data_IF_991699925779
#
_entry.id   IF_991699925779
#
_cell.length_a   1.000
_cell.length_b   1.000
_cell.length_c   1.000
_cell.angle_alpha   90.00
_cell.angle_beta   90.00
_cell.angle_gamma   90.00
#
_symmetry.space_group_name_H-M   'P 1'
#
loop_
_entity.id
_entity.type
_entity.pdbx_description
1 polymer ?
#
# COMPACT_ATOMS: atom_id res chain seq x y z
N UNK A 1 2.52 38.39 -1.95
CA UNK A 1 1.62 37.86 -2.88
C UNK A 1 1.93 38.28 -4.34
N UNK A 2 2.81 39.78 -4.51
CA UNK A 2 2.80 40.09 -6.29
C UNK A 2 4.05 38.89 -6.50
N UNK A 3 5.37 39.05 -5.73
CA UNK A 3 6.09 37.69 -6.00
C UNK A 3 5.76 36.47 -6.31
N UNK A 4 4.82 35.91 -5.87
CA UNK A 4 4.31 34.93 -6.39
C UNK A 4 3.32 34.29 -7.15
N UNK A 5 2.56 35.85 -7.69
CA UNK A 5 1.85 35.75 -8.78
C UNK A 5 2.53 35.38 -10.32
N UNK A 6 4.14 36.84 -10.22
CA UNK A 6 5.23 36.71 -11.24
C UNK A 6 5.41 35.37 -11.39
N UNK A 7 5.91 35.00 -9.95
CA UNK A 7 7.12 33.53 -10.26
C UNK A 7 5.93 32.41 -11.00
N UNK A 8 4.43 32.24 -10.68
CA UNK A 8 3.82 31.72 -11.08
C UNK A 8 3.30 31.55 -12.63
N UNK A 9 3.36 32.89 -13.20
CA UNK A 9 3.35 33.65 -14.47
C UNK A 9 4.52 33.07 -15.28
N UNK A 10 5.35 32.62 -14.71
CA UNK A 10 6.83 32.71 -15.42
C UNK A 10 6.87 31.20 -15.76
N UNK A 11 6.52 30.00 -14.75
CA UNK A 11 6.29 29.32 -14.84
C UNK A 11 4.86 28.56 -15.73
N UNK A 12 4.39 29.22 -15.90
CA UNK A 12 3.23 28.80 -16.54
C UNK A 12 3.63 29.09 -18.25
N UNK A 13 4.35 30.04 -18.53
CA UNK A 13 4.99 30.45 -19.89
C UNK A 13 6.48 29.25 -20.02
N UNK A 14 6.79 28.57 -19.11
CA UNK A 14 7.94 27.35 -19.06
C UNK A 14 6.79 26.12 -19.58
N UNK A 15 5.99 26.11 -18.94
CA UNK A 15 5.54 24.29 -19.22
C UNK A 15 4.68 24.71 -20.70
N UNK A 16 3.80 25.97 -21.08
CA UNK A 16 4.01 26.60 -22.36
C UNK A 16 4.72 25.95 -23.38
N UNK A 17 6.09 26.56 -23.65
CA UNK A 17 7.71 25.92 -23.46
C UNK A 17 7.99 24.83 -24.45
N UNK A 18 7.13 24.27 -23.11
CA UNK A 18 8.43 22.78 -22.46
C UNK A 18 7.01 21.86 -22.55
N UNK A 19 5.98 21.30 -23.08
CA UNK A 19 4.99 20.81 -22.51
C UNK A 19 5.11 19.99 -22.00
N UNK A 20 6.64 18.51 -22.29
CA UNK A 20 7.10 17.41 -22.08
C UNK A 20 7.54 17.80 -19.96
N UNK A 21 8.02 19.23 -20.13
CA UNK A 21 8.28 19.37 -18.64
C UNK A 21 7.23 19.99 -17.41
N UNK A 22 6.72 19.13 -16.65
CA UNK A 22 6.23 19.15 -16.03
C UNK A 22 6.33 19.41 -14.66
N UNK A 23 6.84 21.20 -14.18
CA UNK A 23 6.94 21.25 -13.12
C UNK A 23 5.83 22.20 -12.15
N UNK A 24 6.48 21.29 -10.46
CA UNK A 24 5.05 21.70 -9.86
C UNK A 24 5.64 22.30 -8.95
N UNK A 25 4.98 23.46 -8.12
CA UNK A 25 5.49 24.04 -7.32
C UNK A 25 4.48 24.36 -5.89
N UNK A 26 5.05 23.85 -4.80
CA UNK A 26 4.39 24.06 -3.20
C UNK A 26 4.51 25.33 -2.83
N UNK A 27 3.92 25.98 -2.42
CA UNK A 27 4.17 27.28 -1.52
C UNK A 27 3.79 27.37 -0.31
N UNK A 28 4.80 27.96 0.86
CA UNK A 28 4.54 27.51 2.26
C UNK A 28 3.40 29.21 2.58
N UNK A 29 3.29 29.76 3.95
CA UNK A 29 2.52 30.53 4.35
C UNK A 29 3.43 31.57 4.60
N UNK A 30 3.42 32.83 4.14
CA UNK A 30 4.74 34.03 4.81
C UNK A 30 5.05 33.50 6.00
N UNK A 31 6.51 33.60 6.39
CA UNK A 31 7.36 33.00 7.59
C UNK A 31 8.16 33.90 7.67
N UNK A 32 8.54 34.18 8.91
CA UNK A 32 9.97 35.15 9.54
C UNK A 32 11.28 33.80 9.06
N UNK A 33 12.56 34.44 9.02
CA UNK A 33 13.43 34.05 8.88
C UNK A 33 14.22 32.59 9.31
N UNK A 34 13.86 33.09 10.86
CA UNK A 34 13.76 31.94 12.11
C UNK A 34 13.33 30.92 11.67
N UNK A 35 12.02 30.66 10.72
CA UNK A 35 11.29 29.10 10.80
C UNK A 35 11.31 29.08 9.36
N UNK A 36 12.92 28.89 8.82
CA UNK A 36 12.87 28.54 6.78
C UNK A 36 12.82 27.38 7.11
N UNK A 37 12.51 26.10 8.07
CA UNK A 37 12.09 24.86 8.52
C UNK A 37 10.66 24.28 8.31
N UNK A 38 10.26 25.35 9.03
CA UNK A 38 8.64 25.27 8.76
C UNK A 38 7.98 25.61 7.73
N UNK A 39 8.68 26.49 7.08
CA UNK A 39 8.43 26.72 5.83
C UNK A 39 8.48 25.91 4.80
N UNK A 40 9.68 25.49 4.59
CA UNK A 40 10.03 24.08 3.84
C UNK A 40 8.91 22.80 4.04
N UNK A 41 8.59 22.58 5.35
CA UNK A 41 7.76 21.40 5.13
C UNK A 41 6.56 21.88 5.05
N UNK A 42 6.10 23.25 4.88
CA UNK A 42 4.85 23.85 4.63
C UNK A 42 4.61 23.71 2.80
N UNK A 43 5.44 23.49 2.02
CA UNK A 43 5.85 24.01 0.57
C UNK A 43 5.49 22.04 0.27
N UNK A 44 6.52 21.26 1.14
CA UNK A 44 6.71 19.69 0.59
C UNK A 44 5.16 19.55 0.98
N UNK A 45 4.26 20.05 2.06
CA UNK A 45 2.89 19.48 2.25
C UNK A 45 1.76 19.87 0.99
N UNK A 46 1.72 20.86 0.95
CA UNK A 46 1.72 21.69 -0.19
C UNK A 46 1.87 21.43 -1.53
N UNK A 47 2.84 20.61 -1.76
CA UNK A 47 3.34 19.77 -3.02
C UNK A 47 3.02 18.55 -3.22
N UNK A 48 2.44 17.78 -1.81
CA UNK A 48 1.47 16.41 -1.67
C UNK A 48 0.34 16.71 -2.31
N UNK A 49 -0.69 17.98 -2.81
CA UNK A 49 -1.46 17.78 -3.91
C UNK A 49 -1.91 17.56 -4.92
N UNK A 50 -0.69 17.59 -5.64
CA UNK A 50 -0.40 17.34 -6.93
C UNK A 50 -1.22 16.14 -7.21
N UNK A 51 -0.89 15.01 -6.32
CA UNK A 51 -1.43 13.79 -6.27
C UNK A 51 -2.99 14.03 -6.66
N UNK A 52 -3.54 14.97 -6.02
CA UNK A 52 -4.60 14.76 -6.66
C UNK A 52 -5.32 15.94 -7.66
N UNK A 53 -4.21 16.32 -8.45
CA UNK A 53 -4.70 17.72 -9.64
C UNK A 53 -3.50 17.17 -10.78
N UNK A 54 -3.56 16.67 -11.87
CA UNK A 54 -2.49 16.39 -12.60
C UNK A 54 -1.94 17.44 -13.16
N UNK A 55 -3.38 18.57 -13.79
CA UNK A 55 -3.11 19.65 -14.44
C UNK A 55 -3.08 20.99 -13.79
N UNK A 56 -2.57 20.35 -12.47
CA UNK A 56 -2.57 22.26 -11.55
C UNK A 56 -1.08 22.05 -11.28
N UNK A 57 -0.57 23.11 -11.31
CA UNK A 57 1.02 23.36 -11.20
C UNK A 57 1.68 24.02 -9.45
N UNK A 58 0.46 24.67 -9.18
CA UNK A 58 0.77 26.17 -7.99
C UNK A 58 -0.17 25.54 -6.74
N UNK A 59 0.34 25.08 -5.51
CA UNK A 59 -0.24 24.61 -4.58
C UNK A 59 0.12 25.74 -3.37
N UNK A 60 -0.37 25.79 -2.82
CA UNK A 60 -0.28 27.34 -1.72
C UNK A 60 -0.79 26.61 -0.53
N UNK A 61 0.28 26.27 0.46
CA UNK A 61 -0.40 25.78 1.65
C UNK A 61 -1.28 26.39 2.42
N UNK A 62 -1.29 28.26 2.42
CA UNK A 62 -2.42 29.03 3.41
C UNK A 62 -3.95 28.27 2.65
N UNK A 63 -3.89 27.94 0.89
CA UNK A 63 -5.06 27.46 1.07
C UNK A 63 -5.82 25.74 1.13
N UNK A 64 -4.87 25.17 1.14
CA UNK A 64 -5.31 24.14 1.58
C UNK A 64 -5.01 23.17 2.76
N UNK A 65 -4.16 23.74 3.81
CA UNK A 65 -4.39 23.60 5.20
C UNK A 65 -5.69 23.48 5.84
N UNK A 66 -6.68 24.28 5.53
CA UNK A 66 -7.94 23.88 5.88
C UNK A 66 -7.94 22.45 5.72
N UNK A 67 -8.01 22.34 4.15
CA UNK A 67 -8.54 20.55 3.82
C UNK A 67 -7.45 19.83 4.30
N UNK A 68 -6.32 19.85 4.79
CA UNK A 68 -5.37 18.87 5.07
C UNK A 68 -5.84 17.96 6.17
N UNK A 69 -6.63 18.07 7.25
CA UNK A 69 -7.37 17.33 8.14
C UNK A 69 -8.33 16.56 8.00
N UNK A 70 -8.97 16.83 6.72
CA UNK A 70 -9.89 16.03 6.73
C UNK A 70 -9.84 14.45 6.47
N UNK A 71 -10.26 13.78 7.37
CA UNK A 71 -10.04 12.16 6.98
C UNK A 71 -11.39 11.41 6.66
N UNK A 72 -10.99 10.64 5.40
CA UNK A 72 -12.07 9.75 4.44
C UNK A 72 -12.35 8.80 5.97
N UNK A 73 -13.87 8.93 6.08
CA UNK A 73 -14.93 8.42 7.54
C UNK A 73 -15.16 6.93 7.37
N UNK A 74 -14.76 6.23 8.53
CA UNK A 74 -14.42 4.75 8.23
C UNK A 74 -15.58 3.97 7.15
N UNK A 75 -16.84 4.51 7.87
CA UNK A 75 -17.90 3.80 7.41
C UNK A 75 -18.00 3.84 5.70
N UNK A 76 -17.43 5.04 5.44
CA UNK A 76 -18.07 5.44 3.55
C UNK A 76 -16.07 4.59 2.79
N UNK A 77 -14.83 4.38 4.02
CA UNK A 77 -13.87 3.17 3.49
C UNK A 77 -14.48 2.21 3.37
N UNK A 78 -15.26 1.43 4.01
CA UNK A 78 -15.68 -0.07 3.90
C UNK A 78 -16.80 -0.37 3.13
N UNK A 79 -17.62 0.47 2.91
CA UNK A 79 -18.78 0.76 2.27
C UNK A 79 -17.97 0.82 0.30
N UNK A 80 -17.01 1.32 0.06
CA UNK A 80 -16.15 1.22 -1.12
C UNK A 80 -15.28 0.03 -1.17
N UNK A 81 -15.10 -0.42 -0.06
CA UNK A 81 -14.17 -1.52 0.33
C UNK A 81 -14.87 -2.93 -0.41
N UNK A 82 -16.09 -3.06 0.48
CA UNK A 82 -17.31 -4.23 0.03
C UNK A 82 -17.91 -3.92 -1.19
N UNK A 83 -18.53 -3.10 -1.85
CA UNK A 83 -18.66 -2.65 -3.09
C UNK A 83 -17.75 -2.95 -4.42
N UNK A 84 -15.79 -2.70 -4.26
CA UNK A 84 -15.24 -3.33 -5.15
C UNK A 84 -15.37 -4.62 -5.15
N UNK A 85 -14.90 -4.87 -4.02
CA UNK A 85 -14.90 -6.98 -3.72
C UNK A 85 -16.30 -7.48 -4.57
N UNK A 86 -17.71 -7.36 -3.99
CA UNK A 86 -18.71 -7.41 -5.05
C UNK A 86 -18.55 -7.44 -6.25
N UNK A 87 -18.44 -5.92 -6.83
CA UNK A 87 -18.35 -5.67 -8.45
C UNK A 87 -16.93 -7.00 -8.78
N UNK A 88 -15.38 -6.85 -8.71
CA UNK A 88 -14.48 -7.70 -8.84
C UNK A 88 -14.98 -9.22 -8.87
N UNK A 89 -15.51 -9.65 -7.63
CA UNK A 89 -16.11 -10.82 -7.64
C UNK A 89 -16.74 -11.83 -8.96
N UNK A 90 -17.68 -10.52 -8.99
CA UNK A 90 -19.09 -11.10 -10.27
C UNK A 90 -18.14 -10.90 -11.72
N UNK A 91 -16.87 -10.15 -11.61
CA UNK A 91 -16.27 -9.80 -12.96
C UNK A 91 -17.03 -8.78 -13.75
N UNK A 92 -17.57 -7.91 -12.95
CA UNK A 92 -18.18 -6.60 -13.82
C UNK A 92 -16.98 -5.47 -13.83
N UNK A 93 -16.49 -5.31 -14.92
CA UNK A 93 -15.65 -4.16 -14.89
C UNK A 93 -15.95 -2.87 -15.28
N UNK A 94 -17.04 -2.58 -15.83
CA UNK A 94 -17.70 -1.45 -15.92
C UNK A 94 -18.33 -1.04 -14.11
N UNK A 95 -18.49 -2.26 -13.20
CA UNK A 95 -19.30 -1.31 -11.84
C UNK A 95 -17.84 -1.03 -10.99
N UNK A 96 -16.78 -1.95 -11.19
CA UNK A 96 -15.87 -1.53 -10.59
C UNK A 96 -14.86 0.02 -11.50
N UNK A 97 -15.02 0.14 -12.76
CA UNK A 97 -14.85 1.51 -13.04
C UNK A 97 -15.83 2.53 -12.49
N UNK A 98 -17.05 2.08 -12.48
CA UNK A 98 -18.06 3.27 -11.97
C UNK A 98 -17.78 3.38 -10.54
N UNK A 99 -17.30 2.48 -9.36
CA UNK A 99 -16.62 2.72 -8.22
C UNK A 99 -15.76 3.69 -7.95
N UNK A 100 -14.50 3.44 -8.79
CA UNK A 100 -13.52 3.83 -8.67
C UNK A 100 -13.29 5.45 -9.04
N UNK A 101 -14.20 5.33 -10.19
CA UNK A 101 -14.38 7.18 -10.16
C UNK A 101 -15.21 7.54 -9.39
N UNK A 102 -16.74 6.89 -8.68
CA UNK A 102 -17.02 7.81 -7.28
C UNK A 102 -15.73 7.99 -6.36
N UNK A 103 -14.88 6.97 -5.80
CA UNK A 103 -13.78 7.28 -5.03
C UNK A 103 -13.43 8.58 -5.61
N UNK A 104 -12.82 8.74 -6.88
CA UNK A 104 -12.13 9.60 -7.36
C UNK A 104 -12.83 10.90 -6.83
N UNK A 105 -13.84 11.00 -7.38
CA UNK A 105 -14.92 12.25 -7.29
C UNK A 105 -15.35 12.66 -5.85
N UNK A 106 -15.77 11.90 -4.72
CA UNK A 106 -15.61 11.93 -3.66
C UNK A 106 -14.56 12.57 -3.06
N UNK A 107 -13.57 12.01 -3.28
CA UNK A 107 -11.81 12.66 -2.72
C UNK A 107 -11.67 14.34 -3.22
N UNK A 108 -11.77 14.18 -4.11
CA UNK A 108 -11.99 15.74 -4.83
C UNK A 108 -12.50 16.49 -4.23
N UNK A 109 -14.18 16.27 -4.31
CA UNK A 109 -15.37 17.03 -4.03
C UNK A 109 -15.62 17.57 -2.28
N UNK A 110 -14.83 16.31 -1.92
CA UNK A 110 -14.33 16.68 0.02
C UNK A 110 -12.99 17.14 0.63
N UNK A 111 -12.04 17.49 -0.31
CA UNK A 111 -10.80 17.45 -0.67
C UNK A 111 -10.11 17.05 0.83
N UNK A 112 -10.31 15.39 0.73
CA UNK A 112 -9.27 15.01 1.63
C UNK A 112 -8.27 14.59 0.95
N UNK A 113 -7.60 14.65 2.36
CA UNK A 113 -5.80 14.86 2.07
C UNK A 113 -4.80 13.53 1.25
N UNK A 114 -3.99 14.07 0.67
CA UNK A 114 -3.55 13.76 -0.49
C UNK A 114 -3.13 11.96 0.51
N UNK A 115 -2.65 12.17 1.69
CA UNK A 115 -1.95 11.13 2.57
C UNK A 115 -2.93 10.04 2.83
N UNK A 116 -4.73 10.69 3.38
CA UNK A 116 -5.30 9.73 3.31
C UNK A 116 -6.04 9.49 2.25
N UNK A 117 -5.86 9.76 1.53
CA UNK A 117 -6.34 9.35 -0.27
C UNK A 117 -5.27 7.79 -0.11
N UNK A 118 -4.49 8.29 -0.24
CA UNK A 118 -2.81 7.43 -0.34
C UNK A 118 -3.25 5.79 0.53
N UNK A 119 -2.95 6.07 1.70
CA UNK A 119 -3.61 5.09 2.74
C UNK A 119 -5.00 4.23 2.71
N UNK A 120 -5.73 5.02 2.14
CA UNK A 120 -7.05 3.81 1.72
C UNK A 120 -6.73 3.54 1.04
N UNK A 121 -6.19 3.60 -0.26
CA UNK A 121 -6.11 2.75 -1.63
C UNK A 121 -5.20 1.94 -1.33
N UNK A 122 -4.23 2.01 -0.37
CA UNK A 122 -3.05 0.95 0.17
C UNK A 122 -4.44 0.08 1.22
N UNK A 123 -4.88 0.60 1.45
CA UNK A 123 -5.83 -0.22 2.44
C UNK A 123 -6.86 -1.00 1.60
N UNK A 124 -7.36 -0.52 0.80
CA UNK A 124 -8.37 -1.46 -0.22
C UNK A 124 -7.55 -2.26 -1.10
N UNK A 125 -6.43 -1.96 -1.47
CA UNK A 125 -6.14 -2.91 -2.17
C UNK A 125 -5.31 -4.36 -1.25
N UNK A 126 -4.62 -3.99 -0.26
CA UNK A 126 -4.71 -5.45 1.44
C UNK A 126 -6.12 -6.31 1.52
N UNK A 127 -7.28 -5.41 1.27
CA UNK A 127 -8.23 -5.64 1.48
C UNK A 127 -8.76 -6.44 0.41
N UNK A 128 -8.42 -6.37 -0.50
CA UNK A 128 -8.76 -6.92 -1.78
C UNK A 128 -8.23 -8.14 -1.77
N UNK A 129 -6.80 -8.31 -1.52
CA UNK A 129 -5.93 -9.11 -2.00
C UNK A 129 -6.15 -10.34 -0.79
N UNK A 130 -6.30 -10.10 0.46
CA UNK A 130 -6.74 -10.67 1.40
C UNK A 130 -8.25 -11.48 1.04
N UNK A 131 -9.35 -10.76 0.62
CA UNK A 131 -10.63 -11.36 0.23
C UNK A 131 -10.65 -12.29 -0.88
N UNK A 132 -9.80 -11.98 -2.20
CA UNK A 132 -9.98 -12.55 -3.37
C UNK A 132 -9.01 -13.64 -3.05
N UNK A 133 -7.86 -14.01 -2.16
CA UNK A 133 -6.60 -15.22 -2.39
C UNK A 133 -5.80 -14.47 -3.25
N UNK A 134 -5.89 -13.05 -3.78
CA UNK A 134 -4.61 -12.57 -4.63
C UNK A 134 -3.23 -12.82 -3.76
N UNK A 135 -2.40 -12.97 -4.72
CA UNK A 135 -0.82 -12.71 -4.27
C UNK A 135 -0.61 -11.24 -4.35
N UNK A 136 0.43 -10.79 -3.27
CA UNK A 136 0.53 -9.40 -3.17
C UNK A 136 1.76 -9.35 -4.36
N UNK A 137 1.40 -8.16 -4.83
CA UNK A 137 2.56 -8.11 -6.24
C UNK A 137 3.54 -7.13 -5.76
N UNK A 138 4.76 -7.38 -5.40
CA UNK A 138 5.82 -5.83 -4.89
C UNK A 138 5.60 -5.14 -5.52
N UNK A 139 5.79 -4.98 -7.11
CA UNK A 139 6.25 -4.09 -8.12
C UNK A 139 5.02 -3.54 -8.16
N UNK A 140 3.94 -4.02 -7.87
CA UNK A 140 2.26 -3.04 -7.86
C UNK A 140 2.94 -2.04 -6.50
N UNK A 141 3.14 -2.99 -5.37
CA UNK A 141 3.36 -2.11 -4.03
C UNK A 141 4.30 -1.06 -3.82
N UNK A 142 5.36 -0.99 -4.55
CA UNK A 142 6.57 -0.20 -5.15
C UNK A 142 6.09 0.71 -5.99
N UNK A 143 5.50 0.49 -7.17
CA UNK A 143 5.13 1.29 -8.45
C UNK A 143 3.99 2.02 -8.01
N UNK A 144 2.79 1.32 -7.57
CA UNK A 144 1.34 2.35 -7.64
C UNK A 144 1.26 2.69 -6.16
N UNK A 145 1.36 1.94 -5.19
CA UNK A 145 1.20 2.30 -3.70
C UNK A 145 2.72 3.23 -3.14
N UNK A 146 3.18 3.03 -3.52
CA UNK A 146 4.65 3.95 -2.91
C UNK A 146 5.32 4.85 -4.04
N UNK A 147 5.04 4.55 -5.64
CA UNK A 147 4.82 5.53 -6.40
C UNK A 147 4.56 6.96 -6.55
N UNK A 148 5.25 7.63 -7.08
CA UNK A 148 4.73 9.32 -7.21
C UNK A 148 3.76 9.55 -8.44
N UNK A 149 2.28 8.38 -8.64
CA UNK A 149 1.77 8.69 -9.64
C UNK A 149 0.41 9.81 -8.81
N UNK A 150 -0.01 10.06 -9.89
CA UNK A 150 -0.94 10.41 -9.48
C UNK A 150 -2.61 9.76 -9.39
N UNK A 151 -3.36 10.24 -8.47
CA UNK A 151 -4.74 9.46 -8.17
C UNK A 151 -5.29 8.99 -9.63
N UNK A 152 -5.29 9.67 -10.67
CA UNK A 152 -6.04 8.64 -11.83
C UNK A 152 -5.20 7.32 -12.32
N UNK A 153 -3.65 7.95 -12.35
CA UNK A 153 -2.85 6.86 -12.76
C UNK A 153 -2.80 5.65 -11.81
N UNK A 154 -2.87 5.65 -10.59
CA UNK A 154 -3.03 4.83 -9.79
C UNK A 154 -4.43 4.18 -9.83
N UNK A 155 -5.42 4.56 -9.55
CA UNK A 155 -6.78 4.08 -10.11
C UNK A 155 -6.35 3.27 -11.10
N UNK A 156 -6.03 3.71 -12.26
CA UNK A 156 -6.17 3.11 -13.86
C UNK A 156 -5.23 1.80 -13.46
N UNK A 157 -4.11 1.80 -13.02
CA UNK A 157 -3.10 0.62 -12.59
C UNK A 157 -3.78 -0.08 -11.61
N UNK A 158 -4.18 0.44 -10.73
CA UNK A 158 -5.10 -0.58 -9.88
C UNK A 158 -6.27 -1.36 -10.74
N UNK A 159 -7.23 -1.26 -11.12
CA UNK A 159 -7.94 -1.30 -12.22
C UNK A 159 -7.33 -2.55 -13.05
N UNK A 160 -6.32 -1.80 -13.46
CA UNK A 160 -5.59 -3.31 -14.57
C UNK A 160 -4.96 -4.24 -13.77
N UNK A 161 -4.16 -3.98 -12.37
CA UNK A 161 -3.64 -5.11 -11.92
C UNK A 161 -5.10 -6.27 -11.33
N UNK A 162 -6.31 -5.64 -11.14
CA UNK A 162 -7.78 -6.24 -10.53
C UNK A 162 -8.51 -7.27 -11.80
N UNK A 163 -8.07 -6.60 -12.91
CA UNK A 163 -8.74 -7.38 -13.58
C UNK A 163 -7.26 -8.70 -14.83
N UNK A 164 -6.18 -7.65 -14.46
CA UNK A 164 -5.01 -9.02 -15.11
C UNK A 164 -4.76 -10.01 -13.94
N UNK A 165 -4.92 -9.52 -12.95
CA UNK A 165 -4.51 -10.66 -11.66
C UNK A 165 -5.70 -11.32 -11.58
N UNK A 166 -7.29 -11.34 -12.27
CA UNK A 166 -8.14 -12.37 -12.24
C UNK A 166 -8.09 -13.21 -13.35
N UNK A 167 -7.33 -12.75 -14.66
CA UNK A 167 -6.83 -13.26 -15.79
C UNK A 167 -5.93 -14.34 -15.30
N UNK A 168 -4.57 -14.07 -14.80
CA UNK A 168 -3.65 -15.42 -14.09
C UNK A 168 -3.65 -16.21 -13.42
N UNK A 169 -5.08 -15.53 -12.49
CA UNK A 169 -6.20 -16.53 -11.79
C UNK A 169 -6.15 -17.96 -12.24
N UNK A 170 -7.04 -17.46 -13.33
CA UNK A 170 -7.51 -18.73 -14.30
C UNK A 170 -6.91 -19.28 -15.12
N UNK A 171 -5.35 -18.72 -15.78
CA UNK A 171 -4.69 -19.46 -16.11
C UNK A 171 -3.37 -20.48 -15.54
N UNK A 172 -3.20 -19.51 -14.44
CA UNK A 172 -1.58 -20.03 -13.32
C UNK A 172 -1.97 -20.72 -12.02
N UNK A 173 -3.29 -20.42 -11.23
CA UNK A 173 -3.26 -21.15 -9.87
C UNK A 173 -4.15 -22.33 -9.96
N UNK A 174 -4.47 -22.52 -11.45
CA UNK A 174 -5.38 -23.96 -10.93
C UNK A 174 -4.19 -25.20 -11.49
N UNK A 175 -3.12 -25.11 -11.82
CA UNK A 175 -2.06 -26.03 -11.88
C UNK A 175 -0.54 -25.59 -10.90
N UNK A 176 -0.41 -24.30 -10.05
CA UNK A 176 0.91 -24.01 -9.83
C UNK A 176 0.85 -25.22 -8.38
N UNK A 177 0.03 -25.33 -7.68
CA UNK A 177 0.55 -25.60 -6.40
C UNK A 177 -0.76 -27.00 -6.67
N UNK A 178 -0.39 -28.29 -5.95
CA UNK A 178 -0.70 -29.66 -6.10
C UNK A 178 -1.79 -29.06 -4.43
N UNK A 179 -2.82 -30.10 -4.69
CA UNK A 179 -3.92 -29.41 -3.52
C UNK A 179 -3.47 -29.67 -2.06
N UNK A 180 -2.26 -30.48 -1.88
CA UNK A 180 -1.38 -31.09 -0.61
C UNK A 180 -1.07 -29.30 -0.42
N UNK A 181 -0.11 -28.51 -1.07
CA UNK A 181 0.89 -27.87 -1.28
C UNK A 181 -0.17 -26.15 -0.94
N UNK A 182 -1.26 -25.97 -1.60
CA UNK A 182 -2.29 -25.42 -1.09
C UNK A 182 -3.47 -25.07 -0.25
N UNK A 183 -3.64 -26.61 0.47
CA UNK A 183 -3.96 -26.56 1.92
C UNK A 183 -2.60 -26.32 3.12
N UNK A 184 -1.60 -26.72 2.84
CA UNK A 184 -0.33 -26.03 3.69
C UNK A 184 -0.18 -24.37 4.03
N UNK A 185 -0.60 -23.63 2.37
CA UNK A 185 -0.27 -21.92 2.19
C UNK A 185 -1.56 -21.81 3.18
N UNK A 186 -2.56 -22.14 2.80
CA UNK A 186 -4.00 -22.03 3.70
C UNK A 186 -3.83 -21.91 5.48
N UNK A 187 -3.49 -22.91 5.94
CA UNK A 187 -3.11 -23.44 7.05
C UNK A 187 -2.28 -22.87 7.44
N UNK A 188 -1.07 -22.34 7.00
CA UNK A 188 -0.04 -21.34 7.12
C UNK A 188 -0.01 -19.85 7.63
N UNK A 189 -1.55 -19.23 6.52
CA UNK A 189 -2.05 -18.24 6.99
C UNK A 189 -3.01 -17.83 7.70
N UNK A 190 -3.22 -19.33 8.16
CA UNK A 190 -3.99 -18.95 9.36
C UNK A 190 -3.60 -19.39 10.92
N UNK A 191 -2.28 -20.09 10.65
CA UNK A 191 -1.45 -20.42 12.07
C UNK A 191 -0.50 -19.69 12.03
N UNK A 192 0.06 -18.82 11.12
CA UNK A 192 1.46 -17.85 11.41
C UNK A 192 1.98 -17.41 12.34
N UNK A 193 0.95 -17.04 13.37
CA UNK A 193 1.45 -17.14 14.97
C UNK A 193 2.05 -18.16 15.70
N UNK A 194 1.64 -19.19 15.95
CA UNK A 194 2.03 -20.25 16.02
C UNK A 194 4.04 -20.94 15.24
N UNK A 195 4.44 -22.08 16.69
CA UNK A 195 5.40 -22.66 16.27
C UNK A 195 5.12 -23.44 14.80
N UNK A 196 5.27 -23.33 13.80
CA UNK A 196 4.83 -24.23 12.51
C UNK A 196 6.47 -25.10 11.82
N UNK A 197 6.41 -26.07 11.95
CA UNK A 197 7.71 -26.83 11.33
C UNK A 197 7.59 -27.80 10.31
N UNK A 198 8.21 -28.11 9.58
CA UNK A 198 8.26 -28.83 8.42
C UNK A 198 7.33 -30.52 8.87
N UNK A 199 7.94 -30.95 10.52
CA UNK A 199 7.28 -32.25 11.06
C UNK A 199 5.98 -32.21 11.28
N UNK A 200 5.67 -31.14 11.79
CA UNK A 200 4.06 -30.96 12.04
C UNK A 200 3.24 -31.14 11.17
N UNK A 201 3.93 -30.17 9.97
CA UNK A 201 2.96 -30.33 8.84
C UNK A 201 3.15 -31.90 8.41
N UNK A 202 4.22 -32.15 7.43
CA UNK A 202 4.41 -33.58 7.45
C UNK A 202 3.27 -34.52 8.10
N UNK A 203 3.24 -34.47 9.47
CA UNK A 203 2.40 -35.40 10.61
C UNK A 203 0.59 -34.58 9.62
N UNK A 204 0.94 -33.78 10.10
CA UNK A 204 -0.50 -33.38 9.61
C UNK A 204 -1.21 -33.65 8.03
N UNK A 205 -0.27 -33.71 7.45
CA UNK A 205 -0.54 -34.04 5.84
C UNK A 205 -0.30 -35.60 5.35
N UNK A 206 -0.33 -36.09 6.38
CA UNK A 206 0.29 -37.48 6.52
C UNK A 206 1.28 -37.63 5.17
N UNK A 207 2.31 -36.88 5.32
CA UNK A 207 3.50 -36.88 4.12
C UNK A 207 4.66 -37.26 5.02
N UNK A 208 5.57 -37.38 4.55
CA UNK A 208 7.28 -37.53 4.65
C UNK A 208 7.91 -35.75 4.44
N UNK A 209 8.38 -35.06 6.04
CA UNK A 209 9.17 -34.03 5.75
C UNK A 209 10.37 -33.72 5.23
N UNK A 210 10.89 -34.85 4.33
CA UNK A 210 11.41 -34.72 2.85
C UNK A 210 10.11 -34.64 1.39
N UNK A 211 9.42 -34.87 1.63
CA UNK A 211 8.33 -34.97 0.62
C UNK A 211 8.04 -33.26 0.73
N UNK A 212 7.27 -32.83 2.01
CA UNK A 212 6.45 -31.62 2.04
C UNK A 212 8.36 -30.63 1.79
N UNK A 213 8.80 -30.78 2.29
CA UNK A 213 10.02 -29.63 1.73
C UNK A 213 10.29 -29.73 0.37
N UNK A 214 10.71 -30.81 -0.32
CA UNK A 214 11.14 -30.68 -1.60
C UNK A 214 10.23 -30.31 -2.30
N UNK A 215 8.50 -30.35 -1.77
CA UNK A 215 7.29 -30.19 -3.09
C UNK A 215 7.30 -28.79 -2.68
N UNK A 216 7.02 -28.31 -1.58
CA UNK A 216 6.87 -26.74 -1.36
C UNK A 216 8.13 -26.15 -2.21
N UNK A 217 9.08 -26.23 -2.02
CA UNK A 217 10.00 -25.44 -2.69
C UNK A 217 10.51 -25.95 -4.03
N UNK A 218 10.06 -27.05 -5.10
CA UNK A 218 9.38 -26.75 -6.10
C UNK A 218 8.80 -26.30 -6.28
N UNK A 219 7.38 -26.34 -5.97
CA UNK A 219 6.19 -25.67 -6.61
C UNK A 219 6.17 -23.92 -5.64
N UNK A 220 6.92 -23.26 -4.71
CA UNK A 220 6.58 -22.50 -4.52
C UNK A 220 8.40 -21.62 -4.54
N UNK A 221 9.04 -22.14 -4.88
CA UNK A 221 10.39 -21.65 -5.49
C UNK A 221 10.88 -21.35 -4.31
N UNK A 222 10.60 -21.51 -3.29
CA UNK A 222 11.25 -21.29 -1.82
C UNK A 222 10.89 -22.06 -0.53
N UNK A 223 11.87 -22.25 0.16
CA UNK A 223 11.71 -23.24 1.46
C UNK A 223 10.31 -22.83 2.28
N UNK A 224 9.83 -23.41 2.73
CA UNK A 224 8.76 -23.49 3.80
C UNK A 224 9.13 -22.18 5.22
N UNK A 225 10.48 -22.17 5.16
CA UNK A 225 10.58 -21.51 6.59
C UNK A 225 10.80 -19.93 5.93
N UNK A 226 11.06 -19.75 4.93
CA UNK A 226 11.22 -18.45 4.15
C UNK A 226 9.64 -17.70 3.93
N UNK A 227 8.88 -18.81 3.23
CA UNK A 227 7.77 -18.46 3.29
C UNK A 227 6.79 -17.85 5.13
N UNK A 228 6.77 -18.75 5.54
CA UNK A 228 6.39 -18.38 7.12
C UNK A 228 6.90 -17.18 7.41
N UNK A 229 8.59 -16.93 7.05
CA UNK A 229 8.89 -15.82 7.94
C UNK A 229 7.93 -14.75 7.10
N UNK A 230 8.42 -14.41 5.28
CA UNK A 230 7.65 -13.74 4.52
C UNK A 230 5.99 -13.29 5.05
N UNK A 231 5.30 -14.14 5.62
CA UNK A 231 3.81 -14.24 5.58
C UNK A 231 4.13 -13.26 7.13
N UNK A 232 4.70 -14.01 8.19
CA UNK A 232 4.90 -13.37 9.51
C UNK A 232 5.67 -11.81 9.55
N UNK A 233 6.33 -11.26 8.42
CA UNK A 233 6.95 -9.94 8.50
C UNK A 233 6.22 -9.25 7.70
N UNK A 234 5.16 -9.43 6.71
CA UNK A 234 3.84 -8.89 5.72
C UNK A 234 2.87 -8.68 7.11
N UNK A 235 2.33 -9.14 7.66
CA UNK A 235 1.23 -9.30 8.99
C UNK A 235 1.92 -8.06 9.76
N UNK A 236 3.59 -8.13 10.50
CA UNK A 236 4.37 -7.48 11.56
C UNK A 236 4.22 -5.70 10.66
N UNK A 237 4.29 -6.23 9.36
CA UNK A 237 4.45 -4.58 8.58
C UNK A 237 3.03 -4.13 8.65
N UNK A 238 1.73 -5.08 8.62
CA UNK A 238 0.80 -4.39 8.33
C UNK A 238 0.17 -3.61 9.34
N UNK A 239 0.59 -4.30 10.48
CA UNK A 239 0.50 -4.08 12.17
C UNK A 239 1.09 -2.50 12.85
N UNK A 240 2.89 -2.48 12.03
CA UNK A 240 3.15 -1.58 12.00
C UNK A 240 2.81 0.00 11.77
N UNK A 241 2.29 0.03 10.23
CA UNK A 241 1.70 0.76 9.68
C UNK A 241 0.39 0.94 10.02
N UNK A 242 -0.25 0.12 10.47
CA UNK A 242 -2.38 0.62 10.70
C UNK A 242 -2.73 0.63 12.44
N UNK A 243 -1.28 -0.25 13.19
CA UNK A 243 -1.86 -0.23 14.53
C UNK A 243 -0.63 0.88 15.58
N UNK A 244 -1.36 0.96 16.61
CA UNK A 244 -0.30 1.49 17.64
C UNK A 244 0.16 0.73 18.53
N UNK A 245 -0.04 -0.79 18.76
CA UNK A 245 0.66 -1.69 18.94
C UNK A 245 2.17 -1.55 19.34
N UNK A 246 2.50 -1.77 20.45
CA UNK A 246 4.15 -1.69 20.77
C UNK A 246 4.75 -2.41 19.81
N UNK A 247 5.96 -2.20 19.78
CA UNK A 247 6.53 -3.25 18.23
C UNK A 247 7.05 -4.59 19.03
N UNK A 248 7.50 -4.11 20.44
CA UNK A 248 7.53 -5.66 21.30
C UNK A 248 5.93 -6.35 21.02
N UNK A 249 5.12 -6.09 21.21
CA UNK A 249 3.98 -6.95 21.39
C UNK A 249 3.30 -7.16 19.36
N UNK A 250 3.84 -6.38 18.85
CA UNK A 250 3.69 -6.56 17.14
C UNK A 250 4.58 -7.95 16.93
N UNK A 251 6.17 -7.96 17.32
CA UNK A 251 6.68 -9.46 17.05
C UNK A 251 6.07 -10.31 17.94
N UNK A 252 5.54 -10.29 18.88
CA UNK A 252 5.15 -11.84 19.86
C UNK A 252 3.35 -11.74 18.84
N UNK A 253 2.82 -11.34 17.96
CA UNK A 253 1.47 -11.23 17.66
C UNK A 253 1.83 -11.98 16.45
N UNK A 254 2.98 -11.75 15.97
CA UNK A 254 3.10 -11.98 14.62
C UNK A 254 4.02 -13.64 14.90
N UNK A 255 4.37 -14.04 16.06
CA UNK A 255 4.86 -15.75 16.14
C UNK A 255 6.52 -15.20 16.39
N UNK A 256 6.94 -14.33 16.55
CA UNK A 256 8.50 -13.80 16.56
C UNK A 256 8.33 -14.61 18.14
N UNK A 257 10.00 -15.43 18.99
CA UNK A 257 9.89 -15.81 20.07
C UNK A 257 10.52 -15.03 20.78
N UNK A 258 11.13 -13.74 20.01
CA UNK A 258 11.70 -12.63 20.46
C UNK A 258 11.97 -11.44 19.73
N UNK A 259 11.87 -10.54 20.73
CA UNK A 259 11.98 -9.47 19.67
C UNK A 259 13.50 -9.05 19.12
N UNK A 260 14.44 -9.69 19.96
CA UNK A 260 16.01 -9.31 19.14
C UNK A 260 15.58 -10.58 18.04
N UNK A 261 15.16 -11.53 18.06
CA UNK A 261 15.01 -12.46 16.27
C UNK A 261 14.02 -11.73 15.45
N UNK A 262 12.83 -11.20 16.21
CA UNK A 262 11.94 -9.95 15.28
C UNK A 262 12.99 -8.88 14.34
N UNK A 263 13.88 -8.15 15.35
CA UNK A 263 14.33 -6.74 14.72
C UNK A 263 15.38 -7.17 13.74
N UNK A 264 16.10 -8.46 13.98
CA UNK A 264 17.31 -8.97 12.62
C UNK A 264 16.60 -9.27 11.42
N UNK A 265 15.37 -10.08 11.68
CA UNK A 265 14.59 -10.57 10.41
C UNK A 265 13.91 -9.11 9.64
N UNK A 266 13.07 -8.87 9.81
CA UNK A 266 12.25 -7.55 9.80
C UNK A 266 13.31 -7.00 8.88
N UNK A 267 14.72 -6.26 9.95
CA UNK A 267 15.18 -5.41 8.75
C UNK A 267 16.29 -6.29 7.91
N UNK A 268 16.15 -7.82 8.16
CA UNK A 268 16.67 -8.40 6.45
C UNK A 268 15.88 -8.74 5.67
N UNK A 269 14.38 -8.44 5.79
CA UNK A 269 13.61 -8.80 5.42
C UNK A 269 13.04 -7.82 4.53
N UNK A 270 13.37 -6.04 5.14
CA UNK A 270 12.51 -5.02 4.74
C UNK A 270 13.67 -3.89 4.56
N UNK A 271 14.86 -4.09 4.47
CA UNK A 271 16.14 -3.42 4.91
C UNK A 271 15.70 -1.99 5.87
N UNK A 272 14.52 -1.90 6.31
CA UNK A 272 14.36 -0.73 7.31
C UNK A 272 14.67 -1.56 8.78
N UNK A 273 14.59 -0.84 10.08
CA UNK A 273 14.02 -1.11 11.29
C UNK A 273 12.37 -1.06 11.43
N UNK A 274 11.90 -1.90 12.19
CA UNK A 274 10.58 -1.86 12.65
C UNK A 274 10.13 -0.18 13.10
N UNK A 275 11.25 0.02 14.43
CA UNK A 275 10.72 1.40 14.89
C UNK A 275 10.32 2.43 13.30
N UNK A 276 12.10 3.01 12.48
CA UNK A 276 12.31 3.47 11.19
C UNK A 276 10.51 3.42 10.79
N UNK A 277 9.63 2.35 10.15
CA UNK A 277 8.74 1.98 9.61
C UNK A 277 7.61 2.30 10.45
N UNK A 278 7.36 2.76 11.88
CA UNK A 278 6.32 2.91 12.65
C UNK A 278 6.64 4.69 13.00
N UNK A 279 7.76 4.89 12.72
CA UNK A 279 8.36 6.64 12.53
C UNK A 279 7.59 7.33 11.79
N UNK A 280 7.92 6.96 10.30
CA UNK A 280 7.83 7.40 9.29
C UNK A 280 6.00 7.18 9.11
N UNK A 281 5.09 6.70 9.87
CA UNK A 281 3.25 6.80 9.77
C UNK A 281 3.66 7.97 11.05
N UNK A 282 3.79 8.43 11.91
CA UNK A 282 3.68 9.88 13.30
C UNK A 282 4.62 10.94 11.94
N UNK A 283 5.44 11.00 11.43
CA UNK A 283 5.49 12.65 10.49
C UNK A 283 4.70 12.44 9.11
#
# INVERSE_FOLDING_TARGET
HIVAMEIKREFEKINQIFPELIIVVGISKSIGLGKLAEGWKEAEEALEQKYCYKTKVFFSFKEIYPMMKQAIPENLKKSYMEKILEAVKIKKKEDTQRIFKAIYEECREKNYSPREIKKFIEQLYFYLVRHMGMNSSREFEEEVLHGNLYLTDTIDKFEEYLFDAQNVGKTKEREVYSATIRNICTYVEEHFMETITVDALAEKFERTPNYISAKFKRETGKSFTDYLMEIRIQKAMNMLLYTNIPINEVARQTGFGSYAYFSRIFKKYTGKSAGYIRDRRQN
#
